data_IF_998573585036
#
_entry.id   IF_998573585036
#
_cell.length_a   1.000
_cell.length_b   1.000
_cell.length_c   1.000
_cell.angle_alpha   90.00
_cell.angle_beta   90.00
_cell.angle_gamma   90.00
#
_symmetry.space_group_name_H-M   'P 1'
#
loop_
_entity.id
_entity.type
_entity.pdbx_description
1 polymer ?
#
# COMPACT_ATOMS: atom_id res chain seq x y z
N UNK A 1 12.85 7.13 11.76
CA UNK A 1 12.38 7.51 10.26
C UNK A 1 12.46 6.45 9.30
N UNK A 2 12.39 6.63 8.06
CA UNK A 2 12.44 5.55 7.52
C UNK A 2 14.04 4.71 7.23
N UNK A 3 14.52 5.13 8.02
CA UNK A 3 16.18 4.93 7.86
C UNK A 3 16.82 3.56 8.79
N UNK A 4 15.60 3.17 9.90
CA UNK A 4 16.16 2.28 10.64
C UNK A 4 14.91 0.91 10.12
N UNK A 5 14.39 0.89 9.47
CA UNK A 5 13.61 0.30 8.43
C UNK A 5 14.06 -0.77 7.42
N UNK A 6 14.27 -2.05 6.74
CA UNK A 6 14.49 -2.84 5.93
C UNK A 6 13.25 -2.46 4.94
N UNK A 7 13.72 -2.36 3.64
CA UNK A 7 12.72 -2.67 2.60
C UNK A 7 12.76 -4.13 1.99
N UNK A 8 11.89 -4.48 1.98
CA UNK A 8 10.97 -6.30 1.93
C UNK A 8 10.73 -6.71 0.66
N UNK A 9 9.84 -5.43 0.18
CA UNK A 9 9.18 -5.81 -0.72
C UNK A 9 9.31 -3.68 -1.41
N UNK A 10 9.78 -3.56 -3.14
CA UNK A 10 9.51 -1.98 -3.44
C UNK A 10 8.68 -2.24 -4.80
N UNK A 11 7.99 -2.04 -5.41
CA UNK A 11 7.38 -2.18 -6.21
C UNK A 11 6.36 -1.01 -6.93
N UNK A 12 6.47 -0.65 -8.69
CA UNK A 12 5.44 0.71 -9.57
C UNK A 12 4.02 0.48 -9.38
N UNK A 13 3.55 1.17 -8.86
CA UNK A 13 1.92 0.76 -8.59
C UNK A 13 0.85 2.24 -8.32
N UNK A 14 -0.10 2.21 -8.82
CA UNK A 14 -1.60 3.10 -8.48
C UNK A 14 -2.25 2.20 -7.63
N UNK A 15 -2.21 3.40 -6.88
CA UNK A 15 -2.99 2.99 -5.67
C UNK A 15 -4.50 4.38 -5.18
N UNK A 16 -5.29 3.66 -4.99
CA UNK A 16 -6.84 4.17 -5.10
C UNK A 16 -7.58 3.91 -4.16
N UNK A 17 -8.67 4.56 -3.00
CA UNK A 17 -9.34 4.50 -2.31
C UNK A 17 -10.65 4.30 -3.05
N UNK A 18 -11.65 3.57 -1.89
CA UNK A 18 -13.45 3.43 -2.14
C UNK A 18 -14.14 4.59 -1.52
N UNK A 19 -14.44 5.17 -2.46
CA UNK A 19 -14.65 6.61 -1.92
C UNK A 19 -15.93 6.40 -1.09
N UNK A 20 -16.71 6.90 0.54
CA UNK A 20 -17.38 5.94 1.04
C UNK A 20 -19.01 6.40 0.63
N UNK A 21 -19.45 7.48 0.08
CA UNK A 21 -20.42 8.25 -0.01
C UNK A 21 -20.95 8.01 -1.64
N UNK A 22 -20.00 7.76 -2.72
CA UNK A 22 -20.05 7.49 -4.25
C UNK A 22 -20.02 6.11 -4.33
N UNK A 23 -19.30 5.28 -3.66
CA UNK A 23 -19.08 4.11 -4.03
C UNK A 23 -18.74 3.40 -5.11
N UNK A 24 -17.57 4.67 -5.21
CA UNK A 24 -16.53 4.55 -6.74
C UNK A 24 -15.01 4.20 -5.90
N UNK A 25 -14.25 4.37 -7.42
CA UNK A 25 -12.98 4.11 -6.60
C UNK A 25 -12.20 4.80 -7.51
N UNK A 26 -11.26 6.18 -6.33
CA UNK A 26 -10.69 7.48 -6.76
C UNK A 26 -9.24 7.11 -6.41
N UNK A 27 -8.38 7.72 -7.26
CA UNK A 27 -7.03 7.69 -7.48
C UNK A 27 -6.42 8.22 -6.25
N UNK A 28 -5.49 7.62 -5.38
CA UNK A 28 -4.92 8.54 -4.48
C UNK A 28 -3.57 8.52 -4.63
N UNK A 29 -2.96 8.08 -5.44
CA UNK A 29 -1.34 8.23 -5.87
C UNK A 29 -1.16 7.22 -6.55
N UNK A 30 -0.09 7.64 -7.68
CA UNK A 30 0.78 6.96 -8.48
C UNK A 30 2.53 7.04 -7.87
N UNK A 31 3.08 5.86 -7.61
CA UNK A 31 4.44 5.88 -7.08
C UNK A 31 4.80 4.67 -6.93
N UNK A 32 6.17 4.91 -5.70
CA UNK A 32 6.51 3.66 -5.64
C UNK A 32 6.30 2.70 -4.16
N UNK A 33 5.28 2.11 -3.96
CA UNK A 33 5.06 0.87 -2.74
C UNK A 33 6.58 0.20 -1.94
N UNK A 34 6.18 0.54 -0.78
CA UNK A 34 7.48 -0.20 -0.49
C UNK A 34 6.58 -0.89 1.06
N UNK A 35 6.93 -2.40 1.30
CA UNK A 35 7.07 -3.01 2.81
C UNK A 35 8.19 -2.78 3.45
N UNK A 36 8.24 -2.10 4.81
CA UNK A 36 9.37 -1.33 5.26
C UNK A 36 9.19 -2.40 6.88
N UNK A 37 10.24 -3.12 6.85
CA UNK A 37 10.33 -4.00 8.37
C UNK A 37 10.91 -2.88 9.07
N UNK A 38 10.77 -3.28 10.41
CA UNK A 38 11.59 -2.40 11.62
C UNK A 38 11.76 -3.83 12.58
N UNK A 39 13.49 -4.13 12.35
CA UNK A 39 13.33 -5.75 13.04
C UNK A 39 13.44 -5.38 14.74
N UNK A 40 13.70 -3.99 15.18
CA UNK A 40 13.42 -4.33 16.68
C UNK A 40 12.12 -4.53 17.14
N UNK A 41 10.99 -3.77 16.54
CA UNK A 41 9.83 -3.87 16.88
C UNK A 41 9.01 -5.02 16.22
N UNK A 42 9.31 -5.97 15.61
CA UNK A 42 9.28 -7.06 15.04
C UNK A 42 7.63 -6.19 14.06
N UNK A 43 7.86 -5.00 13.25
CA UNK A 43 6.28 -4.45 12.87
C UNK A 43 6.66 -4.11 10.91
N UNK A 44 5.93 -4.30 10.39
CA UNK A 44 5.57 -4.47 9.04
C UNK A 44 4.71 -3.11 8.64
N UNK A 45 5.53 -1.89 7.91
CA UNK A 45 4.44 -1.28 7.20
C UNK A 45 4.55 -0.95 5.45
N UNK A 46 3.21 -1.02 5.63
CA UNK A 46 3.20 -0.25 4.05
C UNK A 46 3.27 1.45 3.74
N UNK A 47 4.22 1.90 3.15
CA UNK A 47 4.42 3.19 2.70
C UNK A 47 4.73 3.46 1.42
N UNK A 48 3.34 4.27 0.94
CA UNK A 48 3.87 4.80 -0.77
C UNK A 48 3.30 6.26 -0.92
N UNK A 49 4.64 6.39 -1.75
CA UNK A 49 4.96 8.09 -1.75
C UNK A 49 4.35 8.17 -3.52
N UNK A 50 3.74 9.78 -3.41
CA UNK A 50 3.29 10.13 -5.04
C UNK A 50 4.53 10.97 -5.55
N UNK A 51 4.63 10.26 -6.68
CA UNK A 51 5.65 10.97 -7.62
C UNK A 51 5.26 12.45 -7.97
N UNK A 52 7.09 13.30 -8.52
CA UNK A 52 7.25 14.23 -7.79
C UNK A 52 7.16 15.09 -6.65
N UNK A 53 6.12 14.79 -6.00
CA UNK A 53 5.52 15.44 -4.78
C UNK A 53 6.51 14.76 -3.87
N UNK A 54 6.74 13.49 -3.84
CA UNK A 54 6.86 12.61 -2.77
C UNK A 54 5.83 13.01 -1.01
N UNK A 55 5.45 13.61 -1.21
CA UNK A 55 3.86 13.33 -0.25
C UNK A 55 3.75 11.77 0.01
N UNK A 56 2.81 11.05 1.10
CA UNK A 56 2.24 10.09 1.50
C UNK A 56 1.38 9.57 0.73
N UNK A 57 0.84 8.31 0.53
CA UNK A 57 -0.48 8.69 -0.24
C UNK A 57 -0.84 6.58 0.51
N UNK A 58 0.04 6.23 1.29
CA UNK A 58 -0.61 5.20 2.16
C UNK A 58 0.48 5.03 3.18
N UNK A 59 0.44 4.83 4.40
CA UNK A 59 1.30 4.59 5.68
C UNK A 59 0.45 3.58 6.67
N UNK A 60 0.40 2.61 6.99
CA UNK A 60 -0.31 1.95 7.74
C UNK A 60 0.74 0.60 7.90
N UNK A 61 0.40 0.22 8.87
CA UNK A 61 1.02 -1.27 9.78
C UNK A 61 0.23 -2.20 9.05
N UNK A 62 0.83 -3.39 8.69
CA UNK A 62 0.40 -4.96 8.07
C UNK A 62 -0.27 -5.44 9.11
N UNK A 63 -1.21 -6.09 9.41
CA UNK A 63 -2.31 -6.64 10.55
C UNK A 63 -1.98 -7.97 10.36
N UNK A 64 -2.47 -8.93 11.02
CA UNK A 64 -2.50 -10.37 10.60
C UNK A 64 -4.07 -10.52 10.18
N UNK A 65 -4.69 -9.47 10.53
CA UNK A 65 -6.38 -9.57 10.25
C UNK A 65 -6.64 -8.71 8.87
N UNK A 66 -5.31 -8.71 8.46
CA UNK A 66 -5.60 -7.97 6.71
C UNK A 66 -6.00 -8.81 5.75
N UNK A 67 -6.66 -8.49 5.41
CA UNK A 67 -6.96 -9.68 4.21
C UNK A 67 -7.24 -8.79 3.31
N UNK A 68 -6.22 -9.60 2.08
CA UNK A 68 -6.22 -9.12 0.56
C UNK A 68 -6.69 -9.85 -0.48
N UNK A 69 -7.75 -9.35 -1.65
CA UNK A 69 -8.26 -9.65 -2.19
C UNK A 69 -8.53 -9.76 -3.79
N UNK A 70 -8.35 -10.06 -4.57
CA UNK A 70 -8.00 -10.06 -6.31
C UNK A 70 -9.42 -9.35 -6.43
N UNK A 71 -8.95 -8.16 -7.41
CA UNK A 71 -9.93 -7.20 -7.24
C UNK A 71 -10.72 -7.90 -9.03
N UNK A 72 -12.00 -8.11 -9.10
CA UNK A 72 -12.65 -8.23 -9.95
C UNK A 72 -11.85 -8.42 -11.17
N UNK A 73 -11.08 -9.97 -11.28
CA UNK A 73 -10.58 -10.56 -12.75
C UNK A 73 -9.56 -9.76 -12.82
N UNK A 74 -8.82 -9.17 -12.07
CA UNK A 74 -7.07 -8.18 -12.71
C UNK A 74 -6.41 -9.37 -11.65
N UNK A 75 -5.42 -9.97 -12.68
CA UNK A 75 -4.23 -10.87 -12.13
C UNK A 75 -3.22 -9.59 -11.15
N UNK A 76 -3.56 -8.08 -11.18
CA UNK A 76 -2.36 -7.07 -10.79
C UNK A 76 -3.09 -6.16 -10.28
N UNK A 77 -4.68 -6.43 -9.60
CA UNK A 77 -5.17 -5.30 -8.97
C UNK A 77 -5.49 -6.40 -7.75
N UNK A 78 -5.08 -5.59 -6.08
CA UNK A 78 -5.65 -6.23 -4.91
C UNK A 78 -6.44 -5.05 -4.42
N UNK A 79 -7.24 -5.68 -3.30
CA UNK A 79 -8.02 -4.57 -2.45
C UNK A 79 -8.34 -5.41 -1.08
N UNK A 80 -7.93 -3.95 -0.19
CA UNK A 80 -7.81 -4.50 1.29
C UNK A 80 -8.07 -3.16 2.24
N UNK A 81 -8.78 -3.96 3.40
CA UNK A 81 -9.08 -2.66 4.46
C UNK A 81 -8.20 -2.45 5.25
N UNK A 82 -7.66 -1.18 5.33
CA UNK A 82 -6.77 -0.67 6.60
C UNK A 82 -7.56 0.38 8.10
N UNK A 83 -7.69 -0.13 8.84
CA UNK A 83 -8.25 1.03 9.84
C UNK A 83 -7.37 1.87 10.50
N UNK A 84 -5.99 2.20 9.95
CA UNK A 84 -5.24 3.26 10.76
C UNK A 84 -4.53 3.50 9.66
N UNK A 85 -5.03 4.45 8.93
CA UNK A 85 -4.00 5.05 7.66
C UNK A 85 -3.36 6.33 7.77
N UNK A 86 -2.24 6.59 8.07
CA UNK A 86 -1.77 8.16 8.35
C UNK A 86 -0.52 9.07 6.94
N UNK A 87 -1.32 8.55 6.12
CA UNK A 87 -0.74 9.33 4.54
C UNK A 87 -1.06 10.66 5.02
N UNK A 88 -2.16 11.47 5.42
CA UNK A 88 -2.53 12.49 5.26
C UNK A 88 -1.88 13.22 6.91
N UNK A 89 -1.66 12.72 7.39
CA UNK A 89 -1.08 13.52 8.61
C UNK A 89 -2.24 13.20 9.53
N UNK A 90 -3.38 12.89 9.60
CA UNK A 90 -4.47 11.73 10.71
C UNK A 90 -4.73 10.39 9.74
N UNK A 91 -4.99 9.78 11.43
CA UNK A 91 -5.87 8.26 11.04
C UNK A 91 -6.93 8.64 10.74
N UNK A 92 -7.18 7.36 9.67
CA UNK A 92 -8.68 6.84 8.45
C UNK A 92 -8.43 5.92 8.70
N UNK A 93 -9.43 5.26 8.59
CA UNK A 93 -10.09 4.12 8.21
C UNK A 93 -10.08 3.83 6.31
N UNK A 94 -9.50 3.56 5.68
CA UNK A 94 -9.52 3.44 4.41
C UNK A 94 -10.11 1.85 3.75
N UNK A 95 -10.57 2.02 2.17
CA UNK A 95 -10.16 0.58 1.43
C UNK A 95 -9.81 0.87 0.72
N UNK A 96 -8.43 0.43 0.23
CA UNK A 96 -7.35 0.73 -0.25
C UNK A 96 -7.78 -0.38 -1.58
N UNK A 97 -7.24 -0.27 -2.87
CA UNK A 97 -6.80 -0.65 -4.12
C UNK A 97 -5.41 -0.32 -4.67
N UNK A 98 -4.70 -1.50 -4.76
CA UNK A 98 -3.37 -1.52 -5.51
C UNK A 98 -3.35 -2.16 -7.03
N UNK A 99 -3.16 -1.23 -7.96
CA UNK A 99 -2.73 -1.57 -9.25
C UNK A 99 -1.01 -1.85 -9.60
N UNK A 100 -0.31 -2.52 -9.47
CA UNK A 100 0.67 -2.57 -9.96
C UNK A 100 0.88 -2.75 -11.57
N UNK A 101 2.17 -1.62 -11.99
CA UNK A 101 2.29 -1.07 -13.06
C UNK A 101 3.24 -2.46 -13.79
N UNK A 102 4.19 -3.41 -13.35
CA UNK A 102 5.25 -3.72 -14.09
C UNK A 102 4.93 -5.67 -12.90
N UNK A 103 4.54 -6.52 -13.85
CA UNK A 103 4.11 -7.66 -13.49
C UNK A 103 6.04 -8.56 -13.35
N UNK A 104 7.17 -7.79 -13.06
CA UNK A 104 8.46 -8.75 -13.00
C UNK A 104 8.14 -8.93 -11.56
N UNK A 105 7.36 -9.94 -11.24
CA UNK A 105 7.74 -10.61 -9.62
C UNK A 105 9.02 -11.50 -10.06
N UNK A 106 10.43 -10.84 -9.60
CA UNK A 106 11.63 -11.43 -9.38
C UNK A 106 11.44 -12.48 -8.45
N UNK A 107 10.06 -12.94 -7.67
CA UNK A 107 10.14 -13.79 -6.90
C UNK A 107 10.67 -15.31 -7.20
N UNK A 108 11.72 -15.25 -7.60
CA UNK A 108 12.02 -17.24 -8.32
C UNK A 108 11.89 -17.62 -6.81
N UNK A 109 11.02 -18.54 -6.51
CA UNK A 109 10.77 -19.19 -6.05
C UNK A 109 12.03 -20.45 -5.94
N UNK A 110 12.55 -20.62 -4.51
CA UNK A 110 13.11 -21.79 -4.25
C UNK A 110 12.35 -23.06 -4.09
#
# INVERSE_FOLDING_TARGET
MEEEEEVLIKLRAKLFRLDAVEKDWKERGTGEVKLLHHEKKHTVRVVMRRDKTLKLCANHYVTPIMEMKPNCGSDRAWVWKTLADFADGDIHAEVLAIKFINSESKYNTF
#
